data_IF_142770881445
#
_entry.id   IF_142770881445
#
_cell.length_a   1.000
_cell.length_b   1.000
_cell.length_c   1.000
_cell.angle_alpha   90.00
_cell.angle_beta   90.00
_cell.angle_gamma   90.00
#
_symmetry.space_group_name_H-M   'P 1'
#
loop_
_entity.id
_entity.type
_entity.pdbx_description
1 polymer ?
#
# COMPACT_ATOMS: atom_id res chain seq x y z
N UNK A 1 26.81 -8.46 -48.88
CA UNK A 1 26.76 -9.94 -49.26
C UNK A 1 27.76 -10.50 -48.28
N UNK A 2 27.67 -11.45 -47.51
CA UNK A 2 26.90 -13.38 -47.62
C UNK A 2 27.98 -14.40 -48.22
N UNK A 3 28.38 -15.23 -47.07
CA UNK A 3 28.40 -16.02 -47.32
C UNK A 3 28.89 -17.30 -46.10
N UNK A 4 28.21 -18.47 -45.39
CA UNK A 4 27.98 -19.83 -46.11
C UNK A 4 29.26 -20.75 -46.26
N UNK A 5 28.81 -21.92 -45.57
CA UNK A 5 27.64 -22.72 -45.41
C UNK A 5 28.09 -24.39 -44.37
N UNK A 6 28.22 -24.62 -43.60
CA UNK A 6 27.76 -26.19 -42.70
C UNK A 6 26.54 -26.15 -42.26
N UNK A 7 25.47 -27.12 -41.84
CA UNK A 7 25.08 -28.53 -41.58
C UNK A 7 25.24 -28.67 -40.60
N UNK A 8 24.66 -29.60 -39.46
CA UNK A 8 23.10 -29.19 -40.26
C UNK A 8 22.52 -31.22 -39.33
N UNK A 9 20.58 -30.77 -38.17
CA UNK A 9 20.21 -31.98 -38.06
C UNK A 9 19.02 -30.98 -37.32
N UNK A 10 17.84 -30.97 -37.57
CA UNK A 10 16.55 -32.34 -37.20
C UNK A 10 16.39 -31.42 -35.90
N UNK A 11 15.76 -30.62 -35.56
CA UNK A 11 13.91 -30.23 -35.85
C UNK A 11 13.43 -31.54 -34.84
N UNK A 12 12.99 -30.92 -33.83
CA UNK A 12 11.11 -30.87 -32.95
C UNK A 12 11.71 -32.45 -31.84
N UNK A 13 12.00 -32.04 -30.65
CA UNK A 13 11.27 -32.87 -29.20
C UNK A 13 11.25 -31.99 -28.32
N UNK A 14 10.54 -31.48 -27.61
CA UNK A 14 9.92 -32.23 -26.10
C UNK A 14 8.87 -32.75 -25.73
N UNK A 15 9.03 -33.36 -24.36
CA UNK A 15 9.19 -33.00 -22.81
C UNK A 15 9.80 -33.78 -22.18
N UNK A 16 9.45 -33.80 -20.86
CA UNK A 16 8.82 -32.65 -19.80
C UNK A 16 9.76 -32.04 -18.53
N UNK A 17 9.29 -31.73 -17.90
CA UNK A 17 9.98 -30.83 -16.52
C UNK A 17 10.28 -32.52 -15.61
N UNK A 18 11.34 -32.10 -14.82
CA UNK A 18 11.01 -31.55 -13.25
C UNK A 18 12.29 -31.68 -12.88
N UNK A 19 12.42 -30.97 -11.75
CA UNK A 19 13.18 -31.01 -10.56
C UNK A 19 14.70 -29.66 -10.66
N UNK A 20 14.48 -28.97 -9.84
CA UNK A 20 15.81 -28.68 -8.67
C UNK A 20 16.87 -27.36 -10.11
N UNK A 21 16.78 -25.93 -9.68
CA UNK A 21 17.63 -25.61 -8.05
C UNK A 21 16.62 -24.41 -7.61
N UNK A 22 16.38 -24.08 -6.39
CA UNK A 22 16.03 -23.13 -5.55
C UNK A 22 17.24 -22.41 -5.19
N UNK A 23 17.33 -21.57 -5.40
CA UNK A 23 18.43 -20.72 -4.86
C UNK A 23 17.78 -19.34 -4.40
N UNK A 24 17.14 -18.88 -3.64
CA UNK A 24 17.78 -18.80 -2.23
C UNK A 24 18.29 -17.00 -2.40
N UNK A 25 17.71 -16.23 -2.28
CA UNK A 25 17.38 -14.78 -1.74
C UNK A 25 16.96 -15.04 -0.31
N UNK A 26 17.40 -15.51 0.58
CA UNK A 26 17.42 -15.49 1.72
C UNK A 26 17.90 -13.99 2.20
N UNK A 27 17.37 -13.04 2.16
CA UNK A 27 17.70 -11.80 2.64
C UNK A 27 17.06 -11.54 4.01
N UNK A 28 17.57 -11.26 4.95
CA UNK A 28 17.70 -11.35 6.77
C UNK A 28 15.84 -10.53 6.89
N UNK A 29 15.57 -11.20 7.31
CA UNK A 29 13.80 -10.68 7.56
C UNK A 29 13.19 -10.84 9.71
N UNK A 30 14.21 -10.48 9.86
CA UNK A 30 14.24 -9.85 11.55
C UNK A 30 14.27 -8.70 11.49
N UNK A 31 13.10 -7.89 10.58
CA UNK A 31 12.58 -6.38 11.07
C UNK A 31 11.25 -7.19 12.12
N UNK A 32 11.44 -7.25 13.43
CA UNK A 32 10.78 -7.45 14.50
C UNK A 32 9.96 -6.70 14.53
N UNK A 33 8.66 -7.35 14.67
CA UNK A 33 7.28 -6.47 14.46
C UNK A 33 7.18 -5.63 16.07
N UNK A 34 7.80 -4.46 16.42
CA UNK A 34 8.09 -3.68 17.37
C UNK A 34 6.32 -2.43 17.37
N UNK A 35 5.87 -3.04 18.49
CA UNK A 35 4.84 -2.31 18.49
C UNK A 35 4.71 -1.06 19.67
N UNK A 36 5.11 -0.28 18.29
CA UNK A 36 5.03 1.13 19.23
C UNK A 36 3.70 2.10 19.17
N UNK A 37 3.25 2.84 20.71
CA UNK A 37 1.93 3.53 21.03
C UNK A 37 1.90 4.69 20.22
N UNK A 38 0.94 4.44 19.35
CA UNK A 38 0.16 5.99 18.13
C UNK A 38 -0.54 6.64 19.29
N UNK A 39 0.22 7.97 19.04
CA UNK A 39 -0.11 9.01 19.72
C UNK A 39 -1.37 9.86 19.34
N UNK A 40 -1.67 9.90 18.23
CA UNK A 40 -2.69 10.63 17.15
C UNK A 40 -2.57 10.07 15.67
N UNK A 41 -3.42 9.73 14.60
CA UNK A 41 -3.50 10.15 13.18
C UNK A 41 -3.57 11.76 12.76
N UNK A 42 -2.79 11.89 11.67
CA UNK A 42 -3.02 13.41 11.47
C UNK A 42 -3.62 13.21 10.58
N UNK A 43 -3.38 12.36 9.61
CA UNK A 43 -3.80 12.18 8.03
C UNK A 43 -4.54 11.19 7.38
N UNK A 44 -5.04 11.05 6.52
CA UNK A 44 -5.43 9.60 5.87
C UNK A 44 -5.22 10.44 4.08
N UNK A 45 -4.55 9.68 2.97
CA UNK A 45 -4.57 9.74 2.12
C UNK A 45 -4.55 7.98 1.16
N UNK A 46 -4.86 8.47 0.23
CA UNK A 46 -4.94 7.32 -0.97
C UNK A 46 -3.97 6.98 -1.27
N UNK A 47 -2.77 5.60 -1.82
CA UNK A 47 -1.49 5.43 -2.51
C UNK A 47 -2.16 4.45 -2.98
N UNK A 48 -2.05 4.54 -4.28
CA UNK A 48 -2.23 3.44 -5.72
C UNK A 48 -3.79 2.74 -5.39
N UNK A 49 -4.60 3.27 -4.76
CA UNK A 49 -5.80 2.73 -4.22
C UNK A 49 -5.92 2.14 -2.85
N UNK A 50 -4.27 2.24 -2.29
CA UNK A 50 -4.85 1.70 -0.64
C UNK A 50 -4.48 3.14 -0.01
N UNK A 51 -5.18 3.14 1.37
CA UNK A 51 -5.52 3.74 2.38
C UNK A 51 -4.28 3.81 2.98
N UNK A 52 -3.49 5.09 3.01
CA UNK A 52 -1.82 5.33 4.23
C UNK A 52 -2.66 6.66 4.90
N UNK A 53 -2.45 6.08 6.49
CA UNK A 53 -2.31 6.89 7.39
C UNK A 53 -1.20 7.40 8.23
N UNK A 54 -1.08 8.95 8.04
CA UNK A 54 0.18 9.79 8.87
C UNK A 54 0.06 9.63 10.13
N UNK A 55 0.99 8.95 10.56
CA UNK A 55 0.61 8.60 12.62
C UNK A 55 1.92 9.64 13.05
N UNK A 56 1.29 9.97 14.82
CA UNK A 56 2.20 10.34 15.41
C UNK A 56 2.51 9.47 16.45
N UNK A 57 3.99 8.73 16.84
CA UNK A 57 4.16 7.74 17.37
C UNK A 57 4.29 8.87 18.91
N UNK A 58 4.16 7.86 20.43
CA UNK A 58 4.24 8.63 21.24
C UNK A 58 5.45 8.63 21.79
N UNK A 59 6.10 9.47 22.39
CA UNK A 59 6.96 9.75 23.12
C UNK A 59 8.49 9.95 21.81
N UNK A 60 7.98 10.60 20.76
CA UNK A 60 8.92 10.60 19.33
C UNK A 60 8.78 12.04 18.64
N UNK A 61 9.16 12.60 18.23
CA UNK A 61 8.98 13.25 17.40
C UNK A 61 8.25 13.11 15.96
N UNK A 62 8.97 12.09 15.62
CA UNK A 62 8.97 11.23 14.16
C UNK A 62 7.44 10.89 13.81
N UNK A 63 7.04 10.80 12.49
CA UNK A 63 5.82 10.82 11.98
C UNK A 63 6.16 9.60 10.73
N UNK A 64 5.27 8.49 10.49
CA UNK A 64 5.55 7.96 9.25
C UNK A 64 4.27 7.70 9.02
N UNK A 65 4.09 6.63 7.38
CA UNK A 65 2.87 6.55 6.46
C UNK A 65 2.76 5.14 6.46
N UNK A 66 2.07 4.78 7.15
CA UNK A 66 1.86 3.34 7.77
C UNK A 66 0.00 3.27 6.95
N UNK A 67 0.20 1.50 6.15
CA UNK A 67 -1.03 1.26 5.93
C UNK A 67 -2.23 1.08 6.84
N UNK A 68 -2.69 0.66 6.38
CA UNK A 68 -4.06 0.31 7.32
C UNK A 68 -3.92 -0.93 8.10
N UNK A 69 -3.45 -1.29 6.92
CA UNK A 69 -3.09 -3.30 8.10
C UNK A 69 -1.35 -3.03 8.98
N UNK A 70 -1.39 -1.50 9.04
CA UNK A 70 0.53 -2.13 10.25
C UNK A 70 -0.14 -1.05 11.47
N UNK A 71 -1.70 -0.67 10.84
CA UNK A 71 -2.11 0.29 11.88
C UNK A 71 -3.23 -1.04 13.29
N UNK A 72 -2.79 -1.34 14.09
CA UNK A 72 -3.66 -1.99 15.60
C UNK A 72 -4.27 -1.65 16.49
N UNK A 73 -5.09 -0.46 15.39
CA UNK A 73 -5.37 0.68 16.32
C UNK A 73 -6.87 1.20 15.68
N UNK A 74 -7.94 0.50 15.98
CA UNK A 74 -9.33 0.58 15.33
C UNK A 74 -10.31 1.61 15.83
N UNK A 75 -9.76 2.37 17.08
CA UNK A 75 -10.48 2.87 17.85
C UNK A 75 -9.88 4.38 17.31
N UNK A 76 -8.54 4.48 16.89
CA UNK A 76 -8.48 6.32 16.54
C UNK A 76 -8.56 6.00 14.94
N UNK A 77 -8.28 4.92 14.29
CA UNK A 77 -9.40 5.21 13.24
C UNK A 77 -10.44 5.43 13.07
N UNK A 78 -11.42 4.89 13.83
CA UNK A 78 -12.82 5.29 13.63
C UNK A 78 -13.18 6.37 14.00
N UNK A 79 -11.97 6.93 15.04
CA UNK A 79 -12.67 8.59 15.25
C UNK A 79 -12.11 9.19 14.22
N UNK A 80 -10.80 9.20 13.64
CA UNK A 80 -10.56 10.05 12.61
C UNK A 80 -11.68 9.80 11.35
N UNK A 81 -11.93 8.33 10.84
CA UNK A 81 -12.54 8.26 9.84
C UNK A 81 -13.86 8.82 9.74
N UNK A 82 -14.37 8.72 11.62
CA UNK A 82 -16.01 9.68 11.63
C UNK A 82 -16.00 11.32 11.14
N UNK A 83 -15.11 11.63 12.01
CA UNK A 83 -14.54 13.08 11.58
C UNK A 83 -14.74 13.16 10.79
N UNK A 84 -14.00 13.06 9.41
CA UNK A 84 -13.73 13.23 7.72
C UNK A 84 -14.97 12.74 7.39
N UNK A 85 -15.93 12.10 7.98
CA UNK A 85 -17.24 11.83 7.10
C UNK A 85 -18.01 13.16 7.49
N UNK A 86 -17.85 13.77 8.99
CA UNK A 86 -18.86 15.17 9.32
C UNK A 86 -18.36 16.06 8.77
N UNK A 87 -16.99 16.62 8.53
CA UNK A 87 -16.23 17.42 7.66
C UNK A 87 -16.79 17.64 6.57
N UNK A 88 -16.40 16.82 5.74
CA UNK A 88 -16.87 16.30 4.22
C UNK A 88 -18.49 16.56 4.35
N UNK A 89 -19.25 16.26 5.52
CA UNK A 89 -20.90 16.84 5.31
C UNK A 89 -21.32 17.80 5.45
N UNK A 90 -20.65 18.55 6.39
CA UNK A 90 -20.32 20.14 6.81
C UNK A 90 -20.81 20.92 5.13
N UNK A 91 -19.15 20.62 4.81
CA UNK A 91 -19.05 21.36 3.68
C UNK A 91 -19.56 21.39 2.25
N UNK A 92 -20.51 20.06 1.89
CA UNK A 92 -21.40 19.71 1.57
C UNK A 92 -22.57 20.99 1.58
N UNK A 93 -23.22 20.66 3.18
CA UNK A 93 -24.22 21.26 3.73
C UNK A 93 -24.01 23.51 3.20
N UNK A 94 -22.62 23.49 3.35
CA UNK A 94 -22.26 24.87 3.25
C UNK A 94 -22.14 25.32 1.52
N UNK A 95 -21.68 24.30 0.86
CA UNK A 95 -22.31 24.26 -0.87
C UNK A 95 -23.58 24.27 -1.29
N UNK A 96 -24.57 24.15 -0.19
CA UNK A 96 -25.76 24.21 -1.22
C UNK A 96 -26.21 25.20 0.10
N UNK A 97 -26.15 26.82 -0.64
CA UNK A 97 -27.26 27.99 -0.33
C UNK A 97 -28.08 27.54 -1.36
N UNK A 98 -29.36 27.20 -0.93
CA UNK A 98 -31.05 27.17 -1.89
C UNK A 98 -31.34 28.49 -2.01
N UNK A 99 -30.18 29.43 -3.30
CA UNK A 99 -31.01 30.51 -3.25
C UNK A 99 -31.73 30.34 -4.65
N UNK A 100 -33.13 30.96 -4.60
CA UNK A 100 -34.03 30.41 -5.71
C UNK A 100 -35.17 29.72 -5.23
N UNK A 101 -35.85 29.90 -4.24
CA UNK A 101 -37.55 30.13 -5.13
C UNK A 101 -37.98 31.47 -4.92
N UNK A 102 -38.06 32.59 -5.90
CA UNK A 102 -38.84 33.24 -5.84
C UNK A 102 -40.26 32.93 -6.32
#
# INVERSE_FOLDING_TARGET
MAQKRRVGSGRDAQPPQKARRKAARTVNSEASDVEFEVEKIIEMKFVRGEPKYHVKWKGYDETSWEPESNLHCPELLNKFKAAQLQEARALKKKSYPKSGLA
#
